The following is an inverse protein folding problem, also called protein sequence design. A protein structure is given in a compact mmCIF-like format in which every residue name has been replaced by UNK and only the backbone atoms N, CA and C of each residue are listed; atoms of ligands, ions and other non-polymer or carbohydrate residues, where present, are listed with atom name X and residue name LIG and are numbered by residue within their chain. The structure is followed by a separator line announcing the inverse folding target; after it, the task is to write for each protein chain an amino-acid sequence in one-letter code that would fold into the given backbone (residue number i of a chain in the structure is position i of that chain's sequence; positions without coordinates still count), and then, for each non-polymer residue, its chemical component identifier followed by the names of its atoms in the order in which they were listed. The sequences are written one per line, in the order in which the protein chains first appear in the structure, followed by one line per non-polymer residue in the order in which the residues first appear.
data_IF_362803398626
#
_entry.id   IF_362803398626
#
_cell.length_a   1.000
_cell.length_b   1.000
_cell.length_c   1.000
_cell.angle_alpha   90.00
_cell.angle_beta   90.00
_cell.angle_gamma   90.00
#
_symmetry.space_group_name_H-M   'P 1'
#
loop_
_entity.id
_entity.type
_entity.pdbx_description
1 polymer ?
#
# COMPACT_ATOMS: atom_id res chain seq x y z
N UNK A 1 -4.70 -26.42 10.65
CA UNK A 1 -3.18 -26.73 10.84
C UNK A 1 -3.10 -25.43 9.70
N UNK A 2 -2.89 -24.55 9.90
CA UNK A 2 -2.40 -23.61 8.77
C UNK A 2 -0.45 -23.09 9.17
N UNK A 3 0.74 -23.60 8.38
CA UNK A 3 1.73 -23.41 8.66
C UNK A 3 1.82 -22.34 8.04
N UNK A 4 2.80 -21.19 8.69
CA UNK A 4 3.10 -20.18 8.07
C UNK A 4 4.06 -19.89 7.35
N UNK A 5 4.15 -19.60 5.84
CA UNK A 5 4.57 -19.50 4.93
C UNK A 5 6.13 -19.29 5.71
N UNK A 6 7.15 -19.85 5.32
CA UNK A 6 8.73 -19.61 5.92
C UNK A 6 9.17 -18.79 5.17
N UNK A 7 9.54 -17.42 5.81
CA UNK A 7 10.45 -16.36 5.07
C UNK A 7 11.68 -16.96 4.82
N UNK A 8 11.66 -17.05 3.61
CA UNK A 8 12.90 -17.52 3.07
C UNK A 8 14.30 -16.83 3.06
N UNK A 9 15.37 -18.00 3.27
CA UNK A 9 15.98 -16.92 3.74
C UNK A 9 17.13 -16.73 2.56
N UNK A 10 17.65 -15.06 3.03
CA UNK A 10 18.62 -14.54 1.77
C UNK A 10 19.26 -14.91 1.90
N UNK A 11 19.23 -15.94 0.28
CA UNK A 11 19.86 -16.80 -0.86
C UNK A 11 19.51 -16.20 -2.39
N UNK A 12 20.39 -16.20 -2.44
CA UNK A 12 20.66 -15.55 -3.85
C UNK A 12 20.39 -16.83 -4.81
N UNK A 13 19.05 -16.86 -4.87
CA UNK A 13 18.59 -17.79 -5.81
C UNK A 13 17.32 -16.94 -6.70
N UNK A 14 17.62 -17.12 -8.50
CA UNK A 14 17.14 -16.72 -8.81
C UNK A 14 15.37 -16.94 -9.22
N UNK A 15 14.70 -15.98 -8.31
CA UNK A 15 13.19 -16.61 -8.39
C UNK A 15 12.39 -15.95 -9.12
N UNK A 16 11.98 -16.75 -10.23
CA UNK A 16 11.26 -15.63 -11.50
C UNK A 16 9.91 -15.02 -10.53
N UNK A 17 9.48 -14.42 -11.17
CA UNK A 17 8.13 -13.69 -10.88
C UNK A 17 6.87 -15.00 -10.94
N UNK A 18 6.62 -15.81 -11.56
CA UNK A 18 6.00 -17.10 -11.81
C UNK A 18 6.16 -17.66 -10.50
N UNK A 19 7.42 -17.94 -9.82
CA UNK A 19 7.51 -18.45 -8.40
C UNK A 19 7.64 -17.68 -7.16
N UNK A 20 7.07 -16.33 -7.37
CA UNK A 20 7.30 -15.65 -6.54
C UNK A 20 5.38 -15.49 -5.78
N UNK A 21 5.92 -15.80 -4.03
CA UNK A 21 4.44 -16.10 -3.22
C UNK A 21 3.67 -14.53 -3.53
N UNK A 22 3.63 -13.46 -3.69
CA UNK A 22 2.90 -12.08 -4.01
C UNK A 22 2.79 -12.56 -5.74
N UNK A 23 2.52 -13.42 -6.85
CA UNK A 23 2.27 -13.49 -7.92
C UNK A 23 1.05 -12.50 -8.41
N UNK A 24 -0.52 -13.49 -7.25
CA UNK A 24 -1.17 -13.37 -7.93
C UNK A 24 -1.93 -11.58 -7.28
N UNK A 25 -0.80 -10.91 -6.61
CA UNK A 25 -1.03 -9.33 -6.25
C UNK A 25 -0.21 -8.69 -6.48
N UNK A 26 0.59 -9.17 -7.14
CA UNK A 26 1.91 -8.44 -8.50
C UNK A 26 1.17 -8.20 -9.73
N UNK A 27 1.53 -6.93 -10.29
CA UNK A 27 1.18 -6.40 -11.46
C UNK A 27 1.87 -7.67 -12.39
N UNK A 28 2.40 -8.12 -12.00
CA UNK A 28 3.28 -8.99 -12.74
C UNK A 28 2.26 -10.38 -13.55
N UNK A 29 1.28 -10.24 -12.78
CA UNK A 29 0.54 -11.35 -13.04
C UNK A 29 -0.29 -10.90 -14.53
N UNK A 30 -1.04 -9.51 -14.53
CA UNK A 30 -1.71 -9.07 -15.21
C UNK A 30 -0.65 -9.00 -16.71
N UNK A 31 0.69 -9.32 -16.80
CA UNK A 31 1.30 -9.40 -17.57
C UNK A 31 1.60 -10.32 -18.94
N UNK A 32 1.07 -10.27 -20.06
CA UNK A 32 0.72 -11.46 -20.96
C UNK A 32 1.95 -12.17 -20.63
N UNK A 33 1.80 -13.23 -20.77
CA UNK A 33 2.98 -15.04 -20.62
C UNK A 33 4.11 -14.81 -21.48
N UNK A 34 3.76 -14.27 -22.69
CA UNK A 34 4.46 -14.08 -23.82
C UNK A 34 6.27 -13.16 -23.52
N UNK A 35 5.94 -12.03 -21.98
CA UNK A 35 6.27 -10.97 -22.22
C UNK A 35 6.93 -10.91 -20.39
N UNK A 36 6.30 -12.21 -20.12
CA UNK A 36 6.95 -12.23 -18.80
C UNK A 36 8.17 -12.65 -17.92
N UNK A 37 9.23 -13.45 -18.94
CA UNK A 37 10.36 -13.76 -19.29
C UNK A 37 11.21 -12.60 -19.65
N UNK A 38 10.83 -11.26 -20.10
CA UNK A 38 11.56 -9.99 -20.89
C UNK A 38 11.34 -9.21 -19.01
N UNK A 39 10.18 -9.46 -18.65
CA UNK A 39 9.93 -8.13 -17.18
C UNK A 39 10.99 -9.33 -16.37
N UNK A 40 11.47 -10.44 -16.01
CA UNK A 40 11.73 -11.41 -14.97
C UNK A 40 13.38 -10.61 -15.48
N UNK A 41 13.72 -10.39 -16.67
CA UNK A 41 15.45 -9.73 -16.89
C UNK A 41 15.69 -8.36 -16.25
N UNK A 42 14.39 -7.83 -16.07
CA UNK A 42 14.44 -6.72 -16.06
C UNK A 42 14.22 -6.19 -14.37
N UNK A 43 14.13 -6.86 -13.87
CA UNK A 43 13.46 -6.76 -12.60
C UNK A 43 14.67 -7.19 -11.64
N UNK A 44 14.72 -6.29 -10.56
CA UNK A 44 15.80 -6.48 -9.53
C UNK A 44 15.20 -6.26 -8.27
N UNK A 45 15.54 -8.27 -7.90
CA UNK A 45 14.65 -8.71 -6.93
C UNK A 45 15.21 -8.64 -5.37
N UNK A 46 14.63 -8.59 -4.62
CA UNK A 46 15.21 -8.82 -2.92
C UNK A 46 16.12 -7.36 -2.58
N UNK A 47 15.93 -6.53 -3.23
CA UNK A 47 16.52 -4.95 -3.11
C UNK A 47 16.27 -4.62 -0.81
N UNK A 48 16.67 -4.48 -0.39
CA UNK A 48 16.53 -4.50 1.40
C UNK A 48 16.81 -3.10 1.34
N UNK A 49 15.63 -2.57 2.37
CA UNK A 49 15.71 -1.32 2.89
C UNK A 49 15.59 -1.45 4.80
N UNK A 50 16.16 -0.70 5.29
CA UNK A 50 15.74 -0.93 6.52
C UNK A 50 15.00 -0.25 7.50
N UNK A 51 14.59 -0.15 8.33
CA UNK A 51 13.41 0.23 8.89
C UNK A 51 13.88 1.83 8.79
N UNK A 52 12.78 3.00 8.78
CA UNK A 52 13.27 4.36 8.44
C UNK A 52 14.17 5.05 7.46
N UNK A 53 14.24 4.02 6.62
CA UNK A 53 15.08 4.03 5.10
C UNK A 53 14.31 4.60 4.24
N UNK A 54 15.07 5.85 3.61
CA UNK A 54 14.29 6.07 2.30
C UNK A 54 14.52 5.10 1.03
N UNK A 55 13.25 5.11 0.93
CA UNK A 55 13.40 4.50 -1.26
C UNK A 55 13.74 5.50 -1.95
N UNK A 56 13.34 6.43 -1.61
CA UNK A 56 13.52 7.98 -2.52
C UNK A 56 13.55 9.18 -1.62
N UNK A 57 13.72 10.31 -2.41
CA UNK A 57 13.49 11.27 -1.96
C UNK A 57 12.41 12.34 -3.04
N UNK A 58 12.00 13.21 -2.44
CA UNK A 58 11.25 13.90 -3.48
C UNK A 58 11.90 14.86 -4.43
N UNK A 59 11.48 15.09 -5.21
CA UNK A 59 12.61 15.62 -6.12
C UNK A 59 13.69 15.05 -7.13
N UNK A 60 14.23 13.49 -6.42
CA UNK A 60 14.66 12.83 -7.01
C UNK A 60 14.63 12.40 -8.36
N UNK A 61 15.34 12.18 -10.00
CA UNK A 61 14.88 11.92 -10.60
C UNK A 61 14.47 9.95 -10.51
N UNK A 62 13.66 10.14 -11.21
CA UNK A 62 12.69 8.85 -11.66
C UNK A 62 13.72 7.83 -12.10
N UNK A 63 14.40 6.97 -11.80
CA UNK A 63 15.23 5.51 -12.00
C UNK A 63 14.33 4.79 -12.34
N UNK A 64 13.78 4.18 -11.13
CA UNK A 64 13.06 2.78 -11.18
C UNK A 64 11.49 3.07 -10.96
N UNK A 65 10.79 1.74 -10.93
CA UNK A 65 9.67 2.19 -10.22
C UNK A 65 9.81 0.85 -9.19
N UNK A 66 8.94 0.88 -8.22
CA UNK A 66 9.33 -0.16 -7.46
C UNK A 66 7.93 -1.52 -6.67
N UNK A 67 8.42 -2.19 -6.21
CA UNK A 67 6.89 -3.22 -6.12
C UNK A 67 7.43 -3.51 -4.52
N UNK A 68 6.46 -3.30 -3.68
CA UNK A 68 7.00 -3.75 -1.61
C UNK A 68 7.02 -5.13 -2.15
N UNK A 69 7.63 -5.94 -1.75
CA UNK A 69 7.82 -7.19 -1.31
C UNK A 69 7.67 -8.03 0.12
N UNK A 70 8.06 -7.18 0.90
CA UNK A 70 7.82 -7.55 2.43
C UNK A 70 7.94 -6.24 2.76
N UNK A 71 7.58 -6.02 4.34
CA UNK A 71 6.96 -4.77 5.33
C UNK A 71 6.33 -3.59 4.38
N UNK A 72 6.23 -2.75 5.01
CA UNK A 72 5.37 -1.69 4.96
C UNK A 72 6.10 -0.20 4.28
N UNK A 73 6.38 0.55 3.09
CA UNK A 73 6.25 1.86 2.98
C UNK A 73 5.38 2.60 2.79
N UNK A 74 5.94 3.78 3.37
CA UNK A 74 4.70 5.16 3.98
C UNK A 74 5.41 6.04 2.86
N UNK A 75 4.54 6.65 1.96
CA UNK A 75 4.96 7.71 0.74
C UNK A 75 4.21 9.07 1.90
N UNK A 76 5.14 10.45 1.72
CA UNK A 76 4.57 11.72 2.11
C UNK A 76 5.06 12.48 1.68
N UNK A 77 4.67 13.78 1.64
CA UNK A 77 4.83 15.26 0.71
C UNK A 77 5.01 15.98 2.73
N UNK A 78 5.78 17.23 1.94
CA UNK A 78 5.87 18.33 2.99
C UNK A 78 5.25 19.07 2.59
N UNK A 79 4.58 20.01 3.48
CA UNK A 79 4.37 21.41 3.61
C UNK A 79 5.20 22.71 3.36
N UNK A 80 4.76 23.40 2.99
CA UNK A 80 5.69 24.81 2.85
C UNK A 80 6.11 25.07 4.27
N UNK A 81 5.48 24.58 5.35
CA UNK A 81 5.99 24.97 6.63
C UNK A 81 7.03 23.61 7.57
N UNK A 82 7.29 22.77 6.12
CA UNK A 82 7.74 20.82 6.62
C UNK A 82 7.14 19.99 7.44
N UNK A 83 6.35 20.21 7.80
CA UNK A 83 5.06 19.66 7.96
C UNK A 83 5.34 18.18 7.28
N UNK A 84 5.22 16.68 7.52
CA UNK A 84 4.67 15.88 7.03
C UNK A 84 3.17 16.10 6.81
N UNK A 85 2.71 15.10 5.17
CA UNK A 85 1.62 14.89 4.86
C UNK A 85 2.09 13.81 4.54
N UNK A 86 1.28 12.73 4.75
CA UNK A 86 1.50 11.10 4.53
C UNK A 86 0.12 11.20 3.11
N UNK A 87 0.23 10.29 1.97
CA UNK A 87 -0.31 10.70 1.01
C UNK A 87 -0.48 9.14 0.77
N UNK A 88 0.26 7.62 1.36
CA UNK A 88 -0.20 6.49 1.45
C UNK A 88 0.64 5.23 2.65
N UNK A 89 -0.10 4.36 2.32
CA UNK A 89 0.68 3.18 3.20
C UNK A 89 0.72 2.43 1.73
N UNK A 90 2.12 2.03 1.66
CA UNK A 90 1.89 0.72 0.64
C UNK A 90 2.56 -0.62 0.93
N UNK A 91 1.58 -2.21 0.66
CA UNK A 91 1.82 -3.16 1.29
C UNK A 91 2.63 -3.89 -0.08
N UNK A 92 3.11 -5.24 0.73
CA UNK A 92 3.24 -6.58 -0.39
C UNK A 92 2.55 -6.16 -1.56
N UNK A 93 3.08 -6.22 -2.67
CA UNK A 93 2.33 -6.99 -4.26
C UNK A 93 2.11 -5.02 -5.13
N UNK A 94 2.04 -3.91 -4.26
CA UNK A 94 1.82 -2.79 -4.47
C UNK A 94 3.14 -1.61 -5.16
N UNK A 95 2.83 -0.90 -5.98
CA UNK A 95 3.84 -0.25 -6.88
C UNK A 95 3.59 0.99 -6.09
N UNK A 96 4.98 1.34 -6.44
CA UNK A 96 5.17 2.53 -5.65
C UNK A 96 5.92 3.72 -6.86
N UNK A 97 5.87 4.77 -7.07
CA UNK A 97 6.81 5.64 -7.77
C UNK A 97 6.40 5.62 -9.12
N UNK A 98 5.11 5.25 -9.53
CA UNK A 98 4.18 5.51 -11.00
C UNK A 98 4.00 7.07 -10.94
N UNK A 99 3.52 8.03 -9.84
CA UNK A 99 3.45 9.59 -9.41
C UNK A 99 4.36 10.09 -10.34
N UNK A 100 5.36 9.86 -10.57
CA UNK A 100 7.01 10.67 -11.14
C UNK A 100 6.87 10.01 -12.64
N UNK A 101 6.33 9.47 -13.47
CA UNK A 101 6.28 8.86 -14.80
C UNK A 101 5.76 10.44 -15.44
N UNK A 102 4.89 11.20 -15.21
CA UNK A 102 4.65 12.58 -16.13
C UNK A 102 5.95 13.66 -15.95
N UNK A 103 6.16 13.89 -14.02
CA UNK A 103 7.46 14.29 -13.91
C UNK A 103 8.81 14.12 -14.53
N UNK A 104 8.91 12.84 -14.96
CA UNK A 104 10.52 12.67 -14.53
C UNK A 104 11.09 13.02 -13.14
N UNK A 105 10.65 12.88 -11.97
CA UNK A 105 10.69 13.04 -10.67
C UNK A 105 10.38 12.71 -10.00
N UNK A 106 10.19 12.21 -8.55
CA UNK A 106 9.31 11.87 -7.59
C UNK A 106 8.54 13.28 -6.92
N UNK A 107 7.39 13.21 -6.68
CA UNK A 107 6.77 14.76 -6.35
C UNK A 107 7.26 14.15 -4.53
N UNK A 108 7.33 12.89 -4.27
CA UNK A 108 6.97 12.71 -2.46
C UNK A 108 8.66 12.08 -2.17
N UNK A 109 8.39 11.85 -0.99
CA UNK A 109 8.88 10.81 -0.26
C UNK A 109 8.73 9.44 -0.11
N UNK A 110 9.52 8.34 -0.20
CA UNK A 110 8.66 7.39 0.38
C UNK A 110 10.09 6.51 1.75
N UNK A 111 9.46 5.95 2.14
CA UNK A 111 10.55 5.60 3.70
C UNK A 111 9.52 4.33 4.32
N UNK A 112 10.70 3.36 4.25
CA UNK A 112 10.20 2.46 5.29
C UNK A 112 9.74 2.08 6.36
N UNK A 113 8.66 1.84 7.22
CA UNK A 113 8.18 1.58 8.38
C UNK A 113 8.97 0.80 9.29
N UNK A 114 9.18 -0.15 8.33
CA UNK A 114 9.61 -1.48 9.19
C UNK A 114 10.99 -2.35 8.23
N UNK A 115 11.78 -2.87 8.63
CA UNK A 115 12.67 -3.54 7.76
C UNK A 115 12.32 -4.43 6.64
N UNK A 116 12.17 -3.91 4.83
CA UNK A 116 11.37 -4.15 3.98
C UNK A 116 12.08 -4.85 2.78
N UNK A 117 11.22 -5.52 1.99
CA UNK A 117 12.23 -5.46 0.51
C UNK A 117 11.65 -5.30 -0.73
N UNK A 118 11.84 -4.94 -1.67
CA UNK A 118 10.95 -4.58 -2.78
C UNK A 118 11.73 -4.97 -4.04
N UNK A 119 10.96 -4.94 -4.95
CA UNK A 119 11.65 -5.23 -6.46
C UNK A 119 11.59 -3.97 -7.07
N UNK A 120 12.86 -3.45 -7.92
CA UNK A 120 13.38 -2.63 -8.33
C UNK A 120 12.76 -3.17 -9.94
N UNK A 121 12.36 -2.18 -10.48
CA UNK A 121 12.07 -2.17 -11.99
C UNK A 121 12.73 -0.90 -12.82
N UNK A 122 14.10 -0.67 -13.33
CA UNK A 122 14.70 0.03 -14.09
C UNK A 122 13.97 1.15 -14.90
N UNK A 123 13.54 2.07 -14.69
CA UNK A 123 12.20 2.98 -15.70
C UNK A 123 12.59 2.47 -17.33
N UNK A 124 13.49 2.99 -17.55
CA UNK A 124 14.11 3.21 -18.84
C UNK A 124 14.08 1.87 -19.80
N UNK A 125 14.28 0.67 -18.90
CA UNK A 125 14.32 -0.89 -19.65
C UNK A 125 12.45 -1.18 -19.33
N UNK A 126 11.74 -1.04 -18.25
CA UNK A 126 10.28 -1.04 -18.44
C UNK A 126 9.55 -0.26 -19.24
N UNK A 127 9.83 1.48 -19.90
CA UNK A 127 9.33 1.83 -20.72
C UNK A 127 9.37 1.20 -22.08
N UNK A 128 10.61 0.93 -22.48
CA UNK A 128 11.16 0.03 -23.41
C UNK A 128 9.98 -1.52 -23.91
N UNK A 129 9.92 -1.83 -22.73
CA UNK A 129 8.85 -2.55 -22.26
C UNK A 129 7.49 -2.30 -23.02
N UNK A 130 6.92 -1.51 -22.44
CA UNK A 130 5.16 -0.49 -22.44
C UNK A 130 5.27 -0.50 -24.20
N UNK A 131 6.71 0.23 -24.68
CA UNK A 131 6.77 1.10 -25.84
C UNK A 131 5.94 -0.30 -27.08
N UNK A 132 6.90 -1.31 -26.94
CA UNK A 132 6.70 -2.52 -27.54
C UNK A 132 5.09 -3.29 -27.15
N UNK A 133 4.24 -2.79 -26.21
CA UNK A 133 3.01 -4.23 -25.60
C UNK A 133 1.75 -3.06 -25.47
N UNK A 134 0.69 -2.95 -26.05
CA UNK A 134 -0.18 -2.41 -26.23
C UNK A 134 -1.07 -2.69 -24.98
N UNK A 135 -0.68 -3.79 -24.29
CA UNK A 135 -1.50 -4.80 -23.48
C UNK A 135 -0.87 -4.10 -21.62
N UNK A 136 0.60 -3.97 -21.98
CA UNK A 136 0.89 -3.72 -20.38
C UNK A 136 1.02 -2.24 -20.80
N UNK A 137 0.78 -1.05 -21.86
CA UNK A 137 0.25 -0.04 -21.60
C UNK A 137 -1.08 0.40 -20.87
N UNK A 138 -2.37 -0.66 -21.19
CA UNK A 138 -3.04 -1.00 -20.79
C UNK A 138 -3.61 -1.07 -19.64
N UNK A 139 -2.48 -1.80 -18.85
CA UNK A 139 -2.16 -2.34 -17.53
C UNK A 139 -2.07 -1.36 -16.85
N UNK A 140 -0.93 -0.39 -17.29
CA UNK A 140 -0.64 0.81 -16.85
C UNK A 140 -1.62 1.73 -16.56
N UNK A 141 -1.86 2.24 -17.67
CA UNK A 141 -3.89 2.81 -17.85
C UNK A 141 -4.40 2.78 -16.66
N UNK A 142 -4.71 1.24 -16.28
CA UNK A 142 -5.49 0.65 -15.12
C UNK A 142 -5.45 1.00 -14.01
N UNK A 143 -3.79 1.01 -13.89
CA UNK A 143 -2.77 0.83 -12.44
C UNK A 143 -3.15 2.90 -12.10
N UNK A 144 -2.91 3.59 -13.14
CA UNK A 144 -2.94 4.70 -12.69
C UNK A 144 -4.63 4.72 -12.59
N UNK A 145 -5.71 4.90 -12.82
CA UNK A 145 -6.57 4.88 -13.26
C UNK A 145 -6.99 4.54 -11.70
N UNK A 146 -6.74 3.29 -10.98
CA UNK A 146 -7.02 2.73 -9.78
C UNK A 146 -6.35 4.16 -8.85
N UNK A 147 -4.92 4.43 -9.08
CA UNK A 147 -4.26 5.15 -7.66
C UNK A 147 -5.20 6.59 -7.51
N UNK A 148 -5.51 7.01 -8.99
CA UNK A 148 -6.69 7.95 -8.82
C UNK A 148 -7.40 8.13 -8.10
N UNK A 149 -8.47 6.82 -8.03
CA UNK A 149 -9.58 6.59 -7.73
C UNK A 149 -9.27 6.22 -6.22
N UNK A 150 -8.47 5.69 -5.73
CA UNK A 150 -7.85 6.13 -4.31
C UNK A 150 -7.75 7.66 -3.58
N UNK A 151 -7.05 8.29 -4.28
CA UNK A 151 -6.69 9.44 -4.12
C UNK A 151 -8.47 10.31 -3.72
N UNK A 152 -8.69 10.16 -4.51
CA UNK A 152 -9.97 10.98 -4.72
C UNK A 152 -11.08 10.19 -3.62
N UNK A 153 -10.53 8.88 -3.09
CA UNK A 153 -11.47 8.60 -2.39
C UNK A 153 -10.97 9.06 -0.74
N UNK A 154 -10.15 9.24 -0.60
CA UNK A 154 -8.88 9.83 0.39
C UNK A 154 -9.33 10.89 0.33
N UNK A 155 -9.61 11.77 -0.44
CA UNK A 155 -9.57 13.03 -0.01
C UNK A 155 -11.53 13.70 -0.21
N UNK A 156 -12.32 12.36 -0.29
CA UNK A 156 -13.41 12.39 0.39
C UNK A 156 -13.91 12.26 2.15
N UNK A 157 -12.76 11.10 2.17
CA UNK A 157 -12.53 10.61 3.64
C UNK A 157 -12.18 11.61 4.40
N UNK A 158 -11.54 12.41 4.25
CA UNK A 158 -10.72 13.32 4.87
C UNK A 158 -11.44 14.83 4.44
N UNK A 159 -12.01 15.10 3.62
CA UNK A 159 -12.87 15.91 3.51
C UNK A 159 -14.13 16.17 3.92
N UNK A 160 -15.00 14.69 3.85
CA UNK A 160 -16.80 15.10 4.60
C UNK A 160 -17.07 14.20 5.34
N UNK A 161 -16.19 13.53 5.90
CA UNK A 161 -16.55 12.30 7.03
C UNK A 161 -16.19 12.80 8.43
N UNK A 162 -16.81 12.10 9.48
CA UNK A 162 -16.13 12.33 10.65
C UNK A 162 -15.07 11.51 11.38
N UNK A 163 -14.65 11.83 12.30
CA UNK A 163 -13.17 11.03 12.70
C UNK A 163 -13.28 9.87 13.07
N UNK A 164 -14.38 9.66 13.44
CA UNK A 164 -14.78 8.23 13.99
C UNK A 164 -14.91 7.20 12.47
N UNK A 165 -15.44 7.78 11.27
CA UNK A 165 -16.11 6.89 10.04
C UNK A 165 -14.65 7.26 9.49
N UNK A 166 -13.72 7.96 9.71
CA UNK A 166 -12.09 7.99 8.85
C UNK A 166 -11.49 6.56 9.24
N UNK A 167 -11.37 7.00 10.87
CA UNK A 167 -10.88 5.19 11.38
C UNK A 167 -11.13 4.66 11.18
N UNK A 168 -12.62 4.22 11.29
CA UNK A 168 -13.51 2.92 10.84
C UNK A 168 -12.95 2.45 8.99
N UNK A 169 -13.25 3.54 8.51
CA UNK A 169 -12.87 3.11 7.04
C UNK A 169 -11.51 2.84 6.69
N UNK A 170 -10.28 3.58 7.20
CA UNK A 170 -9.26 2.99 7.22
C UNK A 170 -8.74 1.64 7.91
N UNK A 171 -9.72 1.31 9.10
CA UNK A 171 -9.40 -0.08 9.29
C UNK A 171 -9.74 -1.08 8.75
N UNK A 172 -10.56 -0.70 7.73
CA UNK A 172 -11.92 -1.90 7.09
C UNK A 172 -10.73 -2.17 5.94
N UNK A 173 -10.47 -0.81 5.12
CA UNK A 173 -9.76 -0.89 3.85
C UNK A 173 -8.18 -1.95 4.24
N UNK A 174 -7.29 -1.59 5.10
CA UNK A 174 -6.61 -2.33 5.63
C UNK A 174 -6.78 -3.50 5.89
N UNK A 175 -8.09 -4.02 6.90
CA UNK A 175 -7.96 -5.18 6.64
C UNK A 175 -8.40 -6.26 5.48
N UNK A 176 -9.10 -5.78 4.24
CA UNK A 176 -9.33 -6.32 3.42
C UNK A 176 -8.74 -5.79 2.26
N UNK A 177 -7.28 -5.54 2.64
CA UNK A 177 -5.61 -4.99 1.74
C UNK A 177 -5.24 -6.73 2.27
N UNK A 178 -5.00 -6.46 3.76
CA UNK A 178 -4.52 -7.97 4.35
C UNK A 178 -5.05 -9.28 3.94
N UNK A 179 -5.96 -9.20 3.67
CA UNK A 179 -7.38 -10.75 3.51
C UNK A 179 -6.94 -10.65 1.97
N UNK A 180 -7.03 -9.95 0.76
CA UNK A 180 -6.60 -10.41 0.09
C UNK A 180 -5.34 -11.17 -0.48
N UNK A 181 -4.37 -10.89 0.18
CA UNK A 181 -2.99 -11.08 0.47
C UNK A 181 -2.39 -12.59 1.32
N UNK A 182 -3.90 -13.05 1.77
CA UNK A 182 -4.00 -14.47 2.33
C UNK A 182 -3.40 -14.43 3.94
N UNK A 183 -3.26 -12.85 4.30
CA UNK A 183 -3.36 -12.80 5.60
C UNK A 183 -4.61 -12.51 6.60
N UNK A 184 -4.60 -12.74 8.11
CA UNK A 184 -5.35 -12.47 9.25
C UNK A 184 -6.34 -10.64 8.66
N UNK A 185 -7.16 -10.70 8.16
CA UNK A 185 -7.61 -9.68 7.40
C UNK A 185 -8.55 -9.25 9.14
N UNK A 186 -8.69 -9.99 9.95
CA UNK A 186 -9.18 -9.69 11.52
C UNK A 186 -8.21 -9.26 12.52
N UNK A 187 -7.33 -10.01 12.57
CA UNK A 187 -6.17 -9.93 13.51
C UNK A 187 -4.81 -9.50 12.34
N UNK A 188 -4.33 -8.14 13.06
CA UNK A 188 -3.14 -7.71 12.11
C UNK A 188 -2.32 -6.77 13.09
N UNK A 189 -1.41 -6.81 12.63
CA UNK A 189 -0.16 -5.46 13.56
C UNK A 189 -0.34 -4.02 12.68
N UNK A 190 -0.85 -2.60 13.12
CA UNK A 190 -0.48 -1.86 12.62
C UNK A 190 1.20 -1.55 12.25
N UNK A 191 1.29 -1.24 10.88
CA UNK A 191 2.96 -0.99 10.64
C UNK A 191 3.36 0.64 10.95
N UNK A 192 2.23 1.46 10.26
CA UNK A 192 2.27 2.57 11.17
C UNK A 192 2.40 3.03 12.86
N UNK A 193 2.30 4.12 12.96
CA UNK A 193 2.48 4.60 14.20
C UNK A 193 0.86 5.70 14.63
N UNK A 194 0.13 6.06 16.05
CA UNK A 194 -0.51 6.96 16.16
C UNK A 194 -0.56 8.03 15.35
N UNK A 195 0.78 8.57 15.49
CA UNK A 195 1.45 9.78 14.50
C UNK A 195 1.24 9.39 12.42
N UNK A 196 1.46 9.11 12.56
CA UNK A 196 1.66 8.34 10.65
C UNK A 196 -0.04 8.34 10.44
N UNK A 197 -0.81 7.50 11.10
CA UNK A 197 -2.24 7.46 11.29
C UNK A 197 -3.00 8.14 11.41
N UNK A 198 -3.00 9.10 12.34
CA UNK A 198 -3.54 10.65 12.75
C UNK A 198 -3.37 11.46 11.20
N UNK A 199 -1.89 11.83 10.92
CA UNK A 199 -1.66 12.35 10.07
C UNK A 199 -2.15 12.07 8.34
N UNK A 200 -2.04 10.80 8.08
CA UNK A 200 -2.85 10.22 6.80
C UNK A 200 -4.47 10.89 6.79
N UNK A 201 -5.10 10.76 7.73
CA UNK A 201 -6.70 10.65 7.82
C UNK A 201 -7.10 12.39 8.19
N UNK A 202 -5.51 13.12 8.73
CA UNK A 202 -6.28 14.40 8.61
C UNK A 202 -6.99 14.90 10.10
N UNK A 203 -6.09 14.25 11.48
CA UNK A 203 -6.78 14.14 12.54
C UNK A 203 -5.82 14.44 13.47
N UNK A 204 -5.90 14.59 15.00
CA UNK A 204 -5.14 14.72 16.10
C UNK A 204 -4.60 13.29 16.28
N UNK A 205 -3.20 13.15 16.99
CA UNK A 205 -3.07 12.16 17.58
C UNK A 205 -3.81 11.85 18.85
N UNK A 206 -4.46 12.95 19.64
CA UNK A 206 -5.42 12.42 20.13
C UNK A 206 -6.62 11.99 20.05
N UNK A 207 -7.05 12.42 19.06
CA UNK A 207 -8.57 11.93 18.19
C UNK A 207 -8.09 10.60 17.92
N UNK A 208 -7.20 10.19 17.33
CA UNK A 208 -7.17 8.84 16.55
C UNK A 208 -7.11 7.89 18.61
N UNK A 209 -6.66 8.25 18.88
CA UNK A 209 -6.52 7.20 20.29
C UNK A 209 -7.39 7.45 20.62
N UNK A 210 -8.39 8.45 21.03
CA UNK A 210 -10.03 8.28 21.73
C UNK A 210 -10.61 7.93 20.48
N UNK A 211 -10.77 7.59 19.54
CA UNK A 211 -11.85 6.82 18.21
C UNK A 211 -11.43 5.23 18.74
N UNK A 212 -10.14 4.99 18.46
CA UNK A 212 -9.66 3.61 18.93
C UNK A 212 -10.13 3.21 20.69
N UNK A 213 -9.88 4.10 21.59
CA UNK A 213 -10.53 4.07 23.00
C UNK A 213 -12.14 3.46 22.75
N UNK A 214 -13.15 4.60 21.85
CA UNK A 214 -14.29 4.51 21.54
C UNK A 214 -14.37 3.25 21.13
N UNK A 215 -14.39 2.59 20.20
CA UNK A 215 -14.22 1.52 19.25
C UNK A 215 -14.12 -0.13 20.14
N UNK A 216 -13.25 0.27 20.86
CA UNK A 216 -13.05 -0.94 21.98
C UNK A 216 -13.94 -0.88 23.31
N UNK A 217 -13.89 0.25 23.81
CA UNK A 217 -15.80 0.58 24.72
C UNK A 217 -16.70 -0.43 24.33
N UNK A 218 -16.64 -0.06 23.03
CA UNK A 218 -17.74 -0.71 21.87
C UNK A 218 -18.23 -1.59 21.93
N UNK A 219 -16.94 -2.50 21.68
CA UNK A 219 -16.76 -4.29 21.42
C UNK A 219 -16.26 -3.93 20.08
N UNK A 220 -16.52 -3.19 18.97
CA UNK A 220 -16.44 -3.59 17.94
C UNK A 220 -14.37 -4.42 17.51
N UNK A 221 -13.29 -3.83 18.30
CA UNK A 221 -12.48 -4.45 17.88
C UNK A 221 -11.50 -4.00 19.52
N UNK A 222 -10.17 -4.76 19.28
CA UNK A 222 -9.26 -4.61 20.54
C UNK A 222 -7.71 -4.06 19.75
N UNK A 223 -7.51 -3.77 21.04
CA UNK A 223 -5.81 -2.87 20.57
C UNK A 223 -4.91 -2.94 21.91
N UNK A 224 -3.43 -3.46 21.25
CA UNK A 224 -3.01 -3.83 22.10
C UNK A 224 -1.57 -3.60 21.20
N UNK A 225 -0.96 -2.21 21.74
CA UNK A 225 0.51 -1.66 21.00
C UNK A 225 -0.30 -1.42 19.75
N UNK A 226 0.53 -1.88 18.76
CA UNK A 226 0.52 -2.11 17.41
C UNK A 226 -0.29 -3.28 16.87
N UNK A 227 -1.33 -4.37 17.60
CA UNK A 227 -1.88 -5.36 17.56
C UNK A 227 -3.28 -4.77 17.36
N UNK A 228 -4.45 -4.97 16.36
CA UNK A 228 -5.46 -4.91 16.27
C UNK A 228 -6.11 -6.42 16.04
N UNK A 229 -6.96 -6.21 16.50
CA UNK A 229 -8.44 -7.25 16.33
C UNK A 229 -9.81 -6.80 16.12
N UNK A 230 -9.99 -6.81 15.50
CA UNK A 230 -11.41 -6.20 14.84
C UNK A 230 -12.56 -7.40 15.22
N UNK A 231 -13.97 -7.59 15.66
CA UNK A 231 -14.61 -8.07 16.22
C UNK A 231 -15.91 -8.26 15.71
N UNK A 232 -16.50 -6.61 14.91
CA UNK A 232 -18.04 -6.60 14.46
C UNK A 232 -17.77 -5.73 13.23
N UNK A 233 -17.43 -6.68 12.53
CA UNK A 233 -17.05 -5.83 10.96
C UNK A 233 -18.30 -4.85 10.48
N UNK A 234 -19.63 -5.57 11.11
CA UNK A 234 -20.73 -5.21 10.27
C UNK A 234 -21.40 -3.66 11.29
N UNK A 235 -20.83 -3.12 12.50
CA UNK A 235 -20.69 -2.32 13.20
C UNK A 235 -19.43 -1.46 12.93
N UNK A 236 -18.35 -1.79 12.78
CA UNK A 236 -17.54 -0.99 11.98
C UNK A 236 -17.93 -0.11 10.27
N UNK A 237 -18.91 -1.09 9.41
CA UNK A 237 -19.34 -0.67 8.37
C UNK A 237 -20.38 0.38 9.08
N UNK A 238 -21.01 0.35 9.84
CA UNK A 238 -22.32 1.42 10.12
C UNK A 238 -21.72 2.76 10.58
N UNK A 239 -20.23 2.72 11.73
CA UNK A 239 -19.45 3.75 12.11
C UNK A 239 -18.94 4.34 10.63
N UNK A 240 -18.44 4.01 9.77
CA UNK A 240 -17.86 4.44 8.46
C UNK A 240 -18.74 4.67 7.46
N UNK A 241 -19.99 4.31 8.17
CA UNK A 241 -21.28 4.72 6.66
C UNK A 241 -21.59 4.21 5.94
N UNK A 242 -22.72 3.28 5.97
CA UNK A 242 -23.05 2.22 4.89
C UNK A 242 -22.91 2.66 3.44
N UNK A 243 -23.45 4.04 3.26
CA UNK A 243 -23.44 5.35 1.74
C UNK A 243 -21.58 4.51 1.15
N UNK A 244 -20.93 4.52 2.08
CA UNK A 244 -19.46 4.24 1.92
C UNK A 244 -18.74 3.27 1.60
N UNK A 245 -19.88 1.94 1.76
CA UNK A 245 -19.29 0.70 1.18
C UNK A 245 -18.78 0.25 -0.30
N UNK A 246 -19.40 1.16 -0.91
CA UNK A 246 -19.46 1.07 -2.57
C UNK A 246 -17.76 1.36 -2.62
N UNK A 247 -17.12 2.74 -1.75
CA UNK A 247 -15.73 3.03 -2.10
C UNK A 247 -15.03 2.14 -1.32
N UNK A 248 -15.18 1.04 -0.17
CA UNK A 248 -14.65 -0.40 -0.03
C UNK A 248 -14.86 -1.35 -1.11
N UNK A 249 -15.88 -1.67 -1.86
CA UNK A 249 -16.38 -2.13 -3.48
C UNK A 249 -15.46 -2.00 -4.35
N UNK A 250 -14.93 -0.87 -4.60
CA UNK A 250 -14.49 -0.65 -6.38
C UNK A 250 -12.92 -1.20 -6.28
N UNK A 251 -12.47 -1.47 -5.17
CA UNK A 251 -11.62 -2.71 -5.35
C UNK A 251 -11.44 -3.82 -5.95
N UNK A 252 -12.60 -4.14 -5.79
CA UNK A 252 -12.62 -5.69 -6.46
C UNK A 252 -12.00 -5.91 -8.09
N UNK A 253 -11.85 -5.06 -9.00
CA UNK A 253 -12.34 -5.38 -10.13
C UNK A 253 -10.61 -4.84 -11.10
N UNK A 254 -9.55 -3.55 -10.15
CA UNK A 254 -8.17 -3.93 -10.98
C UNK A 254 -7.61 -4.80 -10.61
#
# INVERSE_FOLDING_TARGET
MNNPIPLGEAGSTKTSCRQCGLFDLCFAQDVAESRRDELDRIIRRHRSLGRDSHLFHAGQELKSVCVVRSGTVKTYQLSTEGDEVVTGFHLPGELIGLDAIGGGKHPEFAVALEDSTYCEIPFRDFQRILDDSPELNRLMLKLLSVDMAETRELLLIVGRMEARARVAMFLLNLSRRLKRRGEDGLRFRLSMDRRDLANYLGLTIETVSRTLSWMQKEGMLSVRGKLVELHELDELLETAGREHEELLLHRKTA
#
